data_IF_120635816063
#
_entry.id   IF_120635816063
#
_cell.length_a   1.000
_cell.length_b   1.000
_cell.length_c   1.000
_cell.angle_alpha   90.00
_cell.angle_beta   90.00
_cell.angle_gamma   90.00
#
_symmetry.space_group_name_H-M   'P 1'
#
loop_
_entity.id
_entity.type
_entity.pdbx_description
1 polymer ?
#
# COMPACT_ATOMS: atom_id res chain seq x y z
N UNK A 1 -0.73 14.63 4.30
CA UNK A 1 -1.79 13.46 4.79
C UNK A 1 -1.25 13.07 6.28
N UNK A 2 -1.96 12.99 7.07
CA UNK A 2 -1.35 12.01 8.83
C UNK A 2 -1.43 10.81 8.59
N UNK A 3 -0.67 9.97 8.34
CA UNK A 3 -0.88 8.24 8.17
C UNK A 3 -1.37 7.61 9.90
N UNK A 4 -2.30 7.14 10.30
CA UNK A 4 -3.56 6.83 11.23
C UNK A 4 -2.59 5.67 11.96
N UNK A 5 -2.32 5.83 12.83
CA UNK A 5 -1.07 4.72 14.11
C UNK A 5 -2.87 4.47 15.12
N UNK A 6 -2.94 2.65 14.44
CA UNK A 6 -3.19 2.30 15.38
C UNK A 6 -2.56 0.63 15.52
N UNK A 7 -3.42 -0.24 16.10
CA UNK A 7 -2.53 -2.01 16.56
C UNK A 7 -3.11 -2.04 14.82
N UNK A 8 -1.99 -3.49 14.30
CA UNK A 8 -1.89 -3.71 13.22
C UNK A 8 -2.72 -4.50 12.77
N UNK A 9 -3.64 -5.14 13.97
CA UNK A 9 -5.32 -6.08 12.96
C UNK A 9 -6.40 -5.29 12.60
N UNK A 10 -6.19 -3.73 13.28
CA UNK A 10 -6.91 -3.00 13.19
C UNK A 10 -6.41 -2.27 11.70
N UNK A 11 -5.26 -2.22 11.89
CA UNK A 11 -4.93 -1.63 10.06
C UNK A 11 -5.18 -1.87 9.41
N UNK A 12 -4.91 -3.56 9.54
CA UNK A 12 -5.17 -4.59 8.32
C UNK A 12 -6.61 -4.54 7.97
N UNK A 13 -7.76 -4.35 8.87
CA UNK A 13 -8.71 -4.35 8.74
C UNK A 13 -9.32 -2.95 7.87
N UNK A 14 -8.29 -1.97 7.50
CA UNK A 14 -8.83 -0.74 7.52
C UNK A 14 -8.54 -0.84 5.76
N UNK A 15 -7.88 -1.64 5.27
CA UNK A 15 -6.93 -1.60 4.21
C UNK A 15 -7.53 -2.73 2.73
N UNK A 16 -7.77 -2.54 2.16
CA UNK A 16 -8.11 -3.82 0.81
C UNK A 16 -7.77 -5.29 1.30
N UNK A 17 -8.55 -6.08 1.34
CA UNK A 17 -7.88 -7.00 1.14
C UNK A 17 -7.11 -8.23 2.26
N UNK A 18 -7.87 -7.21 3.53
CA UNK A 18 -7.38 -7.00 4.73
C UNK A 18 -5.60 -7.06 5.00
N UNK A 19 -5.05 -5.90 3.44
CA UNK A 19 -3.67 -5.19 3.80
C UNK A 19 -2.87 -6.57 3.59
N UNK A 20 -3.20 -7.28 2.75
CA UNK A 20 -2.18 -8.55 1.47
C UNK A 20 -1.90 -7.17 0.66
N UNK A 21 -0.19 -7.62 0.31
CA UNK A 21 0.51 -6.68 -0.26
C UNK A 21 0.65 -5.38 0.01
N UNK A 22 0.43 -4.61 1.14
CA UNK A 22 0.57 -3.41 1.85
C UNK A 22 1.77 -3.66 2.69
N UNK A 23 2.57 -2.43 2.38
CA UNK A 23 3.87 -2.18 3.14
C UNK A 23 3.06 -1.67 4.27
N UNK A 24 3.48 -1.96 5.65
CA UNK A 24 3.52 -1.38 6.76
C UNK A 24 4.87 -1.49 7.45
N UNK A 25 4.67 -0.29 8.77
CA UNK A 25 6.15 -0.20 9.50
C UNK A 25 5.30 0.29 11.22
N UNK A 26 6.10 0.03 11.86
CA UNK A 26 5.94 0.40 13.45
C UNK A 26 5.98 1.80 13.25
N UNK A 27 5.42 3.03 13.91
CA UNK A 27 5.24 4.34 14.02
C UNK A 27 6.15 4.58 15.40
N UNK A 28 6.73 3.76 15.55
CA UNK A 28 8.30 4.16 16.97
C UNK A 28 9.33 3.57 15.80
N UNK A 29 9.16 3.18 14.60
CA UNK A 29 10.59 3.54 13.85
C UNK A 29 10.90 4.43 13.34
N UNK A 30 9.84 5.40 12.68
CA UNK A 30 9.69 6.86 12.26
C UNK A 30 10.09 7.83 13.56
N UNK A 31 9.69 7.49 14.87
CA UNK A 31 10.34 8.58 15.99
C UNK A 31 11.83 7.98 16.17
N UNK A 32 12.34 6.87 16.19
CA UNK A 32 13.44 6.58 16.51
C UNK A 32 14.90 7.22 15.12
N UNK A 33 13.93 8.00 13.82
CA UNK A 33 14.97 8.22 13.10
C UNK A 33 14.72 7.24 11.83
N UNK A 34 14.56 6.07 12.48
CA UNK A 34 14.56 4.51 11.28
C UNK A 34 14.23 4.94 9.69
N UNK A 35 15.15 5.47 8.75
CA UNK A 35 13.88 5.20 7.23
C UNK A 35 13.05 4.88 7.28
N UNK A 36 11.65 4.93 6.91
CA UNK A 36 10.12 4.81 6.96
C UNK A 36 9.80 5.20 5.33
N UNK A 37 9.16 4.07 4.83
CA UNK A 37 8.20 4.52 3.55
C UNK A 37 7.43 5.74 4.04
N UNK A 38 7.40 6.47 2.92
CA UNK A 38 7.24 7.53 2.70
C UNK A 38 6.16 7.08 1.02
N UNK A 39 5.24 8.26 0.98
CA UNK A 39 4.40 8.40 -0.12
C UNK A 39 5.18 8.88 -1.42
N UNK A 40 6.25 9.62 -1.08
CA UNK A 40 7.35 9.70 -2.08
C UNK A 40 8.24 8.55 -2.07
N UNK A 41 8.52 7.68 -1.42
CA UNK A 41 9.51 6.85 -1.78
C UNK A 41 8.83 5.51 -2.68
N UNK A 42 10.22 5.44 -3.37
CA UNK A 42 10.33 4.30 -4.59
C UNK A 42 11.15 2.72 -3.99
N UNK A 43 10.91 2.07 -5.07
CA UNK A 43 11.28 1.09 -4.95
C UNK A 43 12.53 0.76 -5.14
N UNK A 44 13.00 0.54 -4.14
CA UNK A 44 14.77 1.10 -4.13
C UNK A 44 14.92 1.93 -3.00
N UNK A 45 14.10 2.46 -2.21
CA UNK A 45 15.01 3.08 -1.07
C UNK A 45 15.35 2.08 0.25
N UNK A 46 15.94 2.84 1.08
CA UNK A 46 16.98 1.54 2.15
C UNK A 46 15.79 1.84 3.27
N UNK A 47 14.72 1.99 2.85
CA UNK A 47 13.70 1.93 4.43
C UNK A 47 13.32 0.30 5.08
N UNK A 48 12.54 0.86 6.08
CA UNK A 48 12.51 -0.40 6.93
C UNK A 48 10.91 -0.50 7.14
N UNK A 49 10.70 -2.18 6.35
CA UNK A 49 9.20 -1.79 6.40
C UNK A 49 8.89 -3.71 6.26
N UNK A 50 7.35 -3.69 6.53
CA UNK A 50 7.47 -4.99 6.46
C UNK A 50 5.85 -5.42 5.48
N UNK A 51 6.30 -5.91 4.31
CA UNK A 51 5.64 -6.74 3.15
C UNK A 51 4.61 -7.40 3.36
N UNK A 52 3.17 -7.16 3.83
CA UNK A 52 2.56 -8.24 3.96
C UNK A 52 2.19 -9.30 3.33
N UNK A 53 1.78 -10.76 3.58
CA UNK A 53 1.48 -11.77 2.77
C UNK A 53 0.26 -12.54 3.07
N UNK A 54 0.39 -12.66 4.26
CA UNK A 54 -0.77 -13.37 4.59
C UNK A 54 -1.24 -12.67 6.24
N UNK A 55 -2.90 -12.77 5.69
CA UNK A 55 -3.49 -12.46 7.39
C UNK A 55 -4.80 -13.26 7.52
N UNK A 56 -4.78 -13.43 8.84
CA UNK A 56 -5.76 -13.66 9.55
C UNK A 56 -6.41 -13.11 10.41
N UNK A 57 -6.96 -12.61 10.20
CA UNK A 57 -8.49 -11.43 11.04
C UNK A 57 -9.48 -12.36 12.05
N UNK A 58 -9.50 -12.03 12.81
CA UNK A 58 -10.72 -12.50 13.82
C UNK A 58 -11.52 -11.55 14.49
N UNK A 59 -13.27 -11.36 14.08
CA UNK A 59 -13.46 -9.69 14.68
C UNK A 59 -14.29 -10.58 15.45
N UNK A 60 -14.42 -10.32 17.30
CA UNK A 60 -14.85 -10.78 17.78
C UNK A 60 -15.80 -9.19 18.77
N UNK A 61 -16.92 -9.11 19.25
CA UNK A 61 -17.48 -8.07 20.12
C UNK A 61 -16.92 -6.80 19.49
N UNK A 62 -17.03 -6.22 18.49
CA UNK A 62 -16.31 -5.24 17.46
C UNK A 62 -15.06 -5.37 17.67
N UNK A 63 -14.20 -5.99 18.24
CA UNK A 63 -13.00 -5.47 17.79
C UNK A 63 -12.47 -6.69 16.90
N UNK A 64 -11.48 -6.33 16.48
CA UNK A 64 -10.68 -6.93 15.38
C UNK A 64 -9.01 -7.48 16.09
N UNK A 65 -8.95 -8.66 16.09
CA UNK A 65 -8.12 -9.32 16.85
C UNK A 65 -7.19 -10.30 15.11
N UNK A 66 -6.40 -10.36 15.53
CA UNK A 66 -5.51 -11.62 14.29
C UNK A 66 -4.15 -11.66 14.35
N UNK A 67 -3.63 -12.30 13.45
CA UNK A 67 -2.21 -12.69 13.25
C UNK A 67 -1.83 -12.53 12.29
N UNK A 68 -0.69 -11.63 11.13
CA UNK A 68 0.28 -11.15 10.00
C UNK A 68 1.23 -11.90 10.54
N UNK A 69 1.41 -11.73 8.51
CA UNK A 69 2.69 -12.85 8.33
C UNK A 69 3.43 -11.84 7.21
N UNK A 70 4.48 -11.67 7.11
CA UNK A 70 5.23 -10.83 5.80
C UNK A 70 6.82 -10.92 5.95
N UNK A 71 7.25 -10.16 4.80
CA UNK A 71 8.44 -9.97 4.98
C UNK A 71 8.75 -8.47 5.57
N UNK A 72 10.46 -9.16 6.24
CA UNK A 72 10.64 -7.79 6.53
C UNK A 72 11.77 -7.52 5.68
N UNK A 73 11.70 -6.11 5.30
CA UNK A 73 12.73 -5.16 4.75
C UNK A 73 13.49 -4.79 6.48
N UNK A 74 14.88 -4.19 6.07
CA UNK A 74 15.11 -3.57 7.04
C UNK A 74 16.34 -2.71 6.26
N UNK A 75 15.47 -1.42 6.91
CA UNK A 75 17.07 -0.93 5.57
C UNK A 75 16.68 -1.15 4.11
N UNK A 76 16.11 -1.43 3.40
CA UNK A 76 16.20 -2.14 2.26
C UNK A 76 16.54 -3.22 1.65
N UNK A 77 17.00 -3.72 2.62
CA UNK A 77 17.80 -5.00 2.98
C UNK A 77 16.37 -6.08 3.25
N UNK A 78 16.56 -6.95 2.62
CA UNK A 78 15.59 -8.07 2.86
C UNK A 78 15.96 -8.85 3.80
N UNK A 79 15.39 -9.42 5.18
CA UNK A 79 15.80 -9.83 6.66
C UNK A 79 15.12 -11.34 6.46
N UNK A 80 13.90 -11.66 6.22
CA UNK A 80 13.19 -12.64 5.70
C UNK A 80 14.37 -13.78 5.00
N UNK A 81 14.12 -14.66 5.74
CA UNK A 81 15.61 -15.77 4.69
C UNK A 81 14.89 -16.05 3.19
N UNK A 82 15.30 -16.02 2.44
CA UNK A 82 14.96 -16.56 1.09
C UNK A 82 14.06 -17.59 1.08
N UNK A 83 14.56 -18.94 1.94
CA UNK A 83 14.08 -20.23 2.07
C UNK A 83 12.65 -20.01 2.57
N UNK A 84 12.14 -19.17 3.31
CA UNK A 84 10.90 -18.08 3.88
C UNK A 84 10.40 -17.41 3.27
N UNK A 85 8.77 -17.93 3.10
CA UNK A 85 8.05 -16.97 1.97
C UNK A 85 7.88 -15.88 3.09
N UNK A 86 7.61 -15.95 3.97
CA UNK A 86 7.34 -14.79 4.74
C UNK A 86 7.05 -15.75 5.87
N UNK A 87 7.22 -14.45 7.16
CA UNK A 87 7.32 -14.79 8.72
C UNK A 87 6.32 -13.93 9.35
N UNK A 88 5.78 -14.41 10.73
CA UNK A 88 4.78 -14.03 11.75
C UNK A 88 5.24 -12.28 12.08
N UNK A 89 4.72 -11.77 11.70
CA UNK A 89 5.08 -10.12 12.63
C UNK A 89 4.52 -9.95 14.13
N UNK A 90 5.72 -9.50 14.64
CA UNK A 90 5.43 -9.75 15.52
C UNK A 90 5.05 -8.11 16.54
N UNK A 91 4.68 -8.30 17.65
CA UNK A 91 4.15 -7.06 18.44
C UNK A 91 3.08 -6.41 17.52
N UNK A 92 1.78 -7.13 16.70
CA UNK A 92 1.14 -6.47 16.14
C UNK A 92 -0.27 -5.91 16.61
N UNK A 93 -0.23 -6.23 18.45
CA UNK A 93 -0.99 -5.64 19.40
C UNK A 93 -0.52 -4.40 20.19
N UNK A 94 1.12 -4.97 20.13
CA UNK A 94 2.00 -4.15 21.50
C UNK A 94 2.31 -3.15 20.88
N UNK A 95 2.92 -2.42 19.28
CA UNK A 95 3.09 -1.34 18.75
C UNK A 95 2.04 -0.65 17.76
N UNK A 96 1.70 0.86 18.06
CA UNK A 96 1.27 1.40 17.00
C UNK A 96 2.09 1.15 15.31
N UNK A 97 0.77 1.13 14.47
CA UNK A 97 1.41 0.64 13.11
C UNK A 97 0.96 2.02 11.68
N UNK A 98 1.57 1.76 11.06
CA UNK A 98 1.28 2.77 9.42
C UNK A 98 1.18 2.01 8.50
N UNK A 99 0.91 2.41 6.99
CA UNK A 99 1.13 1.91 6.13
C UNK A 99 1.64 2.47 5.21
N UNK A 100 2.25 1.78 4.59
CA UNK A 100 3.71 3.13 3.48
C UNK A 100 2.59 3.96 2.32
N UNK A 101 1.61 3.18 2.16
CA UNK A 101 0.42 3.41 1.16
C UNK A 101 -0.84 3.96 1.90
N UNK A 102 -1.50 5.02 1.58
CA UNK A 102 -2.65 5.32 2.24
C UNK A 102 -3.78 4.25 2.14
N UNK A 103 -4.33 3.51 2.40
CA UNK A 103 -5.49 2.82 1.65
C UNK A 103 -6.56 3.24 0.78
N UNK A 104 -6.36 2.56 0.03
CA UNK A 104 -6.95 3.33 -1.48
C UNK A 104 -8.43 3.18 -1.53
N UNK A 105 -9.27 2.73 -0.14
CA UNK A 105 -10.41 3.26 0.31
C UNK A 105 -10.69 4.89 0.90
N UNK A 106 -9.53 5.53 1.00
CA UNK A 106 -10.18 7.08 0.62
C UNK A 106 -9.22 7.92 0.10
N UNK A 107 -9.19 6.98 -1.44
CA UNK A 107 -8.28 7.70 -2.47
C UNK A 107 -9.40 7.44 -3.39
N UNK A 108 -10.13 8.78 -3.27
CA UNK A 108 -11.23 9.28 -4.22
C UNK A 108 -10.78 9.25 -5.62
N UNK A 109 -11.24 8.16 -6.37
CA UNK A 109 -10.63 8.08 -7.74
C UNK A 109 -10.95 9.71 -8.36
N UNK A 110 -10.25 10.35 -9.07
CA UNK A 110 -10.54 11.58 -9.90
C UNK A 110 -11.80 10.80 -11.18
N UNK A 111 -13.11 11.18 -11.12
CA UNK A 111 -14.07 11.15 -12.02
C UNK A 111 -13.15 11.25 -13.18
N UNK A 112 -13.15 10.16 -13.72
CA UNK A 112 -12.32 10.10 -15.35
C UNK A 112 -13.44 11.03 -15.53
N UNK A 113 -13.71 12.79 -16.13
CA UNK A 113 -13.82 13.43 -16.79
C UNK A 113 -14.12 12.98 -18.18
N UNK A 114 -14.57 12.71 -18.83
CA UNK A 114 -14.79 12.71 -20.28
C UNK A 114 -13.15 11.79 -21.17
N UNK A 115 -13.72 10.77 -21.09
CA UNK A 115 -13.41 9.78 -22.19
C UNK A 115 -14.59 9.58 -23.18
N UNK A 116 -14.32 10.63 -23.99
CA UNK A 116 -14.68 10.72 -26.04
C UNK A 116 -14.14 11.90 -26.29
N UNK A 117 -13.68 11.96 -27.42
CA UNK A 117 -13.54 11.53 -28.20
C UNK A 117 -12.36 10.40 -28.65
N UNK A 118 -12.24 9.85 -29.41
CA UNK A 118 -11.16 8.75 -30.74
C UNK A 118 -11.21 9.33 -31.48
N UNK A 119 -9.99 9.61 -32.27
CA UNK A 119 -9.52 10.57 -33.56
C UNK A 119 -9.84 9.58 -34.43
N UNK A 120 -11.10 9.22 -35.23
CA UNK A 120 -10.85 8.48 -36.22
C UNK A 120 -10.12 9.09 -37.19
N UNK A 121 -9.29 8.23 -37.97
CA UNK A 121 -8.52 9.10 -39.62
C UNK A 121 -8.43 8.51 -40.43
N UNK A 122 -9.68 9.25 -41.49
CA UNK A 122 -9.44 8.83 -43.00
C UNK A 122 -10.40 9.58 -43.83
N UNK A 123 -10.02 9.48 -44.94
CA UNK A 123 -9.26 10.42 -45.49
C UNK A 123 -9.82 11.71 -46.31
N UNK A 124 -8.50 12.88 -46.71
CA UNK A 124 -8.68 13.78 -47.34
C UNK A 124 -8.50 13.54 -48.57
N UNK A 125 -10.02 13.60 -49.93
CA UNK A 125 -9.89 13.38 -51.26
C UNK A 125 -10.60 15.30 -51.29
N UNK A 126 -8.96 15.80 -52.16
CA UNK A 126 -9.38 17.63 -52.60
C UNK A 126 -10.10 17.49 -53.86
N UNK A 127 -11.65 18.35 -53.98
CA UNK A 127 -12.39 18.58 -55.02
C UNK A 127 -11.83 19.97 -55.19
N UNK A 128 -11.96 20.30 -56.98
CA UNK A 128 -11.90 21.24 -57.40
C UNK A 128 -13.19 22.33 -57.22
N UNK A 129 -12.51 23.68 -57.11
CA UNK A 129 -13.48 24.38 -58.39
C UNK A 129 -12.37 25.35 -59.15
N UNK A 130 -12.86 25.24 -60.56
CA UNK A 130 -13.20 26.45 -61.39
C UNK A 130 -13.63 27.75 -61.02
N UNK A 131 -13.17 28.72 -61.21
CA UNK A 131 -13.43 29.99 -61.85
C UNK A 131 -12.76 30.80 -62.39
#
# INVERSE_FOLDING_TARGET
MRAVSVKLPQLLSLLPRDGIGASVYASRWAGKGLPVPTAASHEGDATCRWDVKKVRLVTKDGRVTGRAWGVLHWKGKRVTPEDKEYERIRGGLKYLWQSAVPPPLLVRHPRRAGAAAEPEAAPAEPAQPEV
#
